data_IF_316191429633
#
_entry.id   IF_316191429633
#
_cell.length_a   1.000
_cell.length_b   1.000
_cell.length_c   1.000
_cell.angle_alpha   90.00
_cell.angle_beta   90.00
_cell.angle_gamma   90.00
#
_symmetry.space_group_name_H-M   'P 1'
#
loop_
_entity.id
_entity.type
_entity.pdbx_description
1 polymer ?
#
# COMPACT_ATOMS: atom_id res chain seq x y z
N UNK A 1 -11.63 14.27 0.64
CA UNK A 1 -11.85 13.48 -0.73
C UNK A 1 -11.00 13.63 -2.26
N UNK A 2 -9.89 14.39 -2.23
CA UNK A 2 -8.93 14.95 -3.53
C UNK A 2 -7.95 13.97 -3.48
N UNK A 3 -7.55 13.22 -2.49
CA UNK A 3 -6.72 12.13 -2.71
C UNK A 3 -7.16 11.12 -2.89
N UNK A 4 -7.88 10.47 -2.86
CA UNK A 4 -8.93 9.46 -3.44
C UNK A 4 -8.71 9.42 -4.77
N UNK A 5 -9.02 10.29 -5.34
CA UNK A 5 -8.71 10.69 -7.24
C UNK A 5 -7.37 11.07 -7.47
N UNK A 6 -7.01 11.90 -6.98
CA UNK A 6 -5.10 12.12 -7.25
C UNK A 6 -4.10 11.60 -6.77
N UNK A 7 -4.32 10.24 -5.48
CA UNK A 7 -3.65 9.85 -4.98
C UNK A 7 -3.83 8.36 -5.25
N UNK A 8 -1.75 7.92 -5.66
CA UNK A 8 -2.45 6.11 -5.94
C UNK A 8 -1.93 5.61 -4.68
N UNK A 9 -3.48 4.60 -4.11
CA UNK A 9 -2.96 3.59 -3.12
C UNK A 9 -2.78 2.31 -2.92
N UNK A 10 -1.54 1.90 -2.94
CA UNK A 10 -1.03 0.72 -2.91
C UNK A 10 -1.25 -0.49 -1.61
N UNK A 11 -1.02 -1.66 -1.38
CA UNK A 11 -0.69 -1.74 -0.72
C UNK A 11 0.14 -3.51 -1.08
N UNK A 12 0.95 -3.80 -0.86
CA UNK A 12 2.23 -4.92 -0.96
C UNK A 12 2.17 -5.99 0.03
N UNK A 13 1.30 -7.23 -0.38
CA UNK A 13 1.55 -8.41 0.53
C UNK A 13 2.23 -9.55 0.00
N UNK A 14 2.07 -10.70 0.49
CA UNK A 14 2.38 -11.44 0.61
C UNK A 14 1.51 -12.35 0.04
N UNK A 15 1.70 -13.99 -0.53
CA UNK A 15 0.88 -14.81 -1.02
C UNK A 15 -0.21 -15.52 0.29
N UNK A 16 0.35 -15.46 1.34
CA UNK A 16 -0.46 -15.89 2.73
C UNK A 16 -1.21 -15.33 2.95
N UNK A 17 -0.51 -13.36 3.32
CA UNK A 17 -2.03 -12.53 3.30
C UNK A 17 -3.10 -12.34 2.10
N UNK A 18 -2.37 -12.14 1.25
CA UNK A 18 -3.46 -12.32 -0.21
C UNK A 18 -4.56 -13.75 -0.05
N UNK A 19 -4.54 -14.28 0.33
CA UNK A 19 -4.94 -15.32 0.57
C UNK A 19 -5.83 -15.41 1.71
N UNK A 20 -5.83 -15.21 2.71
CA UNK A 20 -6.39 -14.22 3.73
C UNK A 20 -7.53 -13.17 3.42
N UNK A 21 -6.98 -12.20 2.69
CA UNK A 21 -7.60 -10.91 2.38
C UNK A 21 -8.71 -11.30 1.57
N UNK A 22 -8.47 -12.61 0.61
CA UNK A 22 -9.43 -13.06 -0.70
C UNK A 22 -10.95 -13.55 0.13
N UNK A 23 -10.54 -13.91 1.34
CA UNK A 23 -12.13 -14.41 2.71
C UNK A 23 -12.61 -13.23 2.80
N UNK A 24 -12.00 -12.20 3.13
CA UNK A 24 -12.66 -10.80 3.67
C UNK A 24 -13.76 -10.32 2.55
N UNK A 25 -15.22 -9.98 2.92
CA UNK A 25 -15.94 -9.47 2.57
C UNK A 25 -15.68 -8.12 1.65
N UNK A 26 -15.09 -7.42 2.24
CA UNK A 26 -13.91 -6.01 1.74
C UNK A 26 -13.10 -6.10 0.42
N UNK A 27 -12.76 -7.29 0.19
CA UNK A 27 -12.58 -7.77 -1.15
C UNK A 27 -12.86 -7.25 -2.26
N UNK A 28 -12.70 -7.14 -2.92
CA UNK A 28 -12.89 -7.03 -4.47
C UNK A 28 -11.96 -7.61 -5.95
N UNK A 29 -12.40 -8.77 -5.58
CA UNK A 29 -12.16 -9.50 -6.64
C UNK A 29 -11.07 -9.38 -8.32
N UNK A 30 -12.22 -8.84 -8.34
CA UNK A 30 -11.91 -8.19 -9.98
C UNK A 30 -11.29 -7.36 -10.52
N UNK A 31 -11.43 -6.45 -9.41
CA UNK A 31 -10.88 -5.35 -9.23
C UNK A 31 -9.35 -4.88 -8.47
N UNK A 32 -8.94 -6.58 -7.33
CA UNK A 32 -7.86 -6.54 -6.77
C UNK A 32 -7.66 -4.98 -5.67
N UNK A 33 -9.10 -4.56 -4.96
CA UNK A 33 -8.72 -3.59 -4.18
C UNK A 33 -9.44 -3.88 -3.09
N UNK A 34 -9.05 -3.66 -1.91
CA UNK A 34 -9.86 -3.78 -0.64
C UNK A 34 -10.08 -1.58 0.09
N UNK A 35 -11.42 -1.40 -0.45
CA UNK A 35 -11.76 -0.38 -0.22
C UNK A 35 -11.06 0.84 -0.84
N UNK A 36 -9.93 1.74 -1.19
CA UNK A 36 -9.19 2.48 -2.33
C UNK A 36 -8.00 2.06 -2.46
N UNK A 37 -7.48 0.69 -1.44
CA UNK A 37 -6.11 0.46 -1.77
C UNK A 37 -5.97 -0.65 -2.77
N UNK A 38 -4.77 -0.34 -3.60
CA UNK A 38 -4.86 -1.48 -4.94
C UNK A 38 -3.76 -2.71 -4.22
N UNK A 39 -4.43 -4.01 -4.15
CA UNK A 39 -3.15 -4.98 -3.95
C UNK A 39 -2.22 -5.45 -4.53
N UNK A 40 -1.07 -5.67 -4.17
CA UNK A 40 0.14 -5.86 -5.15
C UNK A 40 0.31 -7.06 -4.40
N UNK A 41 0.55 -8.67 -5.15
CA UNK A 41 0.53 -9.43 -4.72
C UNK A 41 2.69 -9.47 -4.74
N UNK A 42 3.13 -9.70 -4.00
CA UNK A 42 4.82 -9.92 -3.88
C UNK A 42 5.08 -11.42 -3.77
N UNK A 43 5.60 -12.09 -5.03
CA UNK A 43 6.09 -13.66 -5.47
C UNK A 43 7.04 -13.00 -5.16
N UNK A 44 7.99 -14.77 -4.29
CA UNK A 44 9.15 -15.11 -4.67
C UNK A 44 10.13 -13.74 -3.27
N UNK A 45 9.81 -13.79 -2.63
CA UNK A 45 10.27 -13.08 -1.15
C UNK A 45 11.64 -13.25 -0.97
N UNK A 46 12.36 -12.30 -0.84
CA UNK A 46 14.05 -12.80 -0.86
C UNK A 46 14.47 -12.47 0.84
N UNK A 47 13.81 -12.84 1.52
CA UNK A 47 13.28 -12.83 3.09
C UNK A 47 12.78 -13.88 3.60
N UNK A 48 13.35 -14.92 4.67
CA UNK A 48 11.73 -15.35 5.29
C UNK A 48 11.48 -14.86 6.34
N UNK A 49 11.46 -13.30 6.35
CA UNK A 49 11.33 -12.87 8.04
C UNK A 49 10.84 -11.72 7.26
N UNK A 50 9.40 -11.12 7.44
CA UNK A 50 8.51 -10.33 6.72
C UNK A 50 9.10 -9.15 6.95
N UNK A 51 9.35 -8.85 8.42
CA UNK A 51 9.84 -7.36 8.63
C UNK A 51 10.79 -7.07 7.53
N UNK A 52 11.71 -7.76 7.01
CA UNK A 52 12.79 -7.30 5.88
C UNK A 52 11.97 -6.91 4.67
N UNK A 53 10.99 -8.14 4.49
CA UNK A 53 10.26 -7.96 2.97
C UNK A 53 9.31 -6.57 3.34
N UNK A 54 8.98 -6.31 4.22
CA UNK A 54 8.67 -5.28 4.50
C UNK A 54 9.08 -3.38 3.64
N UNK A 55 10.47 -3.93 4.19
CA UNK A 55 11.29 -2.76 3.71
C UNK A 55 11.84 -2.87 2.49
N UNK A 56 11.85 -3.69 1.69
CA UNK A 56 12.27 -3.66 -0.04
C UNK A 56 11.12 -2.88 -0.34
N UNK A 57 9.87 -2.77 -0.39
CA UNK A 57 9.29 -1.93 -1.61
C UNK A 57 9.33 -0.10 -1.02
N UNK A 58 9.90 -0.12 0.39
CA UNK A 58 9.90 1.55 1.02
C UNK A 58 11.35 1.63 0.26
N UNK A 59 12.02 1.17 0.45
CA UNK A 59 13.86 1.61 -0.26
C UNK A 59 13.39 1.80 -1.93
N UNK A 60 12.81 1.09 -2.40
CA UNK A 60 12.74 0.82 -3.87
C UNK A 60 11.52 2.01 -4.20
N UNK A 61 10.99 2.60 -3.79
CA UNK A 61 10.18 3.09 -4.15
C UNK A 61 10.37 4.21 -5.19
N UNK A 62 11.33 4.52 -5.71
CA UNK A 62 12.15 5.02 -6.75
C UNK A 62 11.83 4.42 -7.88
N UNK A 63 12.12 3.20 -8.14
CA UNK A 63 11.92 2.37 -8.99
C UNK A 63 10.72 1.68 -9.64
N UNK A 64 9.79 1.50 -8.27
CA UNK A 64 7.87 1.07 -8.39
C UNK A 64 7.32 2.37 -8.98
N UNK A 65 7.84 3.89 -8.54
CA UNK A 65 6.93 4.49 -8.78
C UNK A 65 7.88 5.86 -9.21
N UNK A 66 8.65 5.59 -10.43
CA UNK A 66 9.42 6.55 -10.96
C UNK A 66 8.87 8.36 -10.99
N UNK A 67 7.78 7.92 -11.23
CA UNK A 67 7.00 9.55 -11.37
C UNK A 67 6.32 9.81 -9.99
N UNK A 68 6.26 9.35 -9.20
CA UNK A 68 6.23 9.73 -7.70
C UNK A 68 6.94 10.72 -6.97
N UNK A 69 6.88 11.79 -6.44
CA UNK A 69 7.33 12.99 -6.10
C UNK A 69 7.30 12.75 -4.38
N UNK A 70 6.15 12.54 -3.56
CA UNK A 70 6.02 12.02 -2.29
C UNK A 70 5.31 10.22 -1.91
N UNK A 71 6.07 9.89 -0.83
CA UNK A 71 5.97 8.81 -0.50
C UNK A 71 4.95 8.36 0.91
N UNK A 72 4.28 8.01 1.60
CA UNK A 72 3.41 8.33 2.68
C UNK A 72 3.51 6.72 2.34
N UNK A 73 3.97 5.92 4.25
CA UNK A 73 3.78 4.81 4.44
C UNK A 73 3.09 4.82 5.89
N UNK A 74 2.21 4.15 5.97
CA UNK A 74 1.27 3.69 7.18
C UNK A 74 1.64 2.47 7.79
N UNK A 75 1.27 2.66 9.09
CA UNK A 75 1.58 1.07 9.63
C UNK A 75 0.51 0.51 9.61
N UNK A 76 0.30 -1.00 9.29
CA UNK A 76 -0.81 -1.88 9.50
C UNK A 76 -2.04 -1.17 10.83
N UNK A 77 -1.25 -1.16 11.91
CA UNK A 77 -2.24 -0.94 13.02
C UNK A 77 -3.02 0.61 13.22
N UNK A 78 -2.59 1.53 12.04
CA UNK A 78 -2.70 3.03 11.96
C UNK A 78 -3.83 3.13 11.03
N UNK A 79 -4.71 3.74 11.22
CA UNK A 79 -5.87 4.48 10.04
C UNK A 79 -5.81 6.03 9.78
N UNK A 80 -5.78 6.36 8.81
CA UNK A 80 -5.75 7.78 8.18
C UNK A 80 -7.15 7.84 8.03
N UNK A 81 -7.17 9.02 9.42
CA UNK A 81 -8.24 9.53 9.46
C UNK A 81 -8.61 10.82 8.74
N UNK A 82 -7.42 11.30 8.06
CA UNK A 82 -7.86 12.61 7.26
C UNK A 82 -7.42 12.81 6.32
N UNK A 83 -7.36 13.15 5.07
CA UNK A 83 -6.84 13.16 3.30
C UNK A 83 -5.85 13.35 3.59
N UNK A 84 -4.77 12.74 2.66
CA UNK A 84 -3.05 12.60 3.03
C UNK A 84 -2.76 14.00 2.06
N UNK A 85 -3.54 14.19 1.42
CA UNK A 85 -3.11 15.77 0.81
C UNK A 85 -2.98 16.76 2.17
N UNK A 86 -3.67 16.77 3.11
CA UNK A 86 -3.62 17.30 3.65
C UNK A 86 -2.23 17.30 4.94
N UNK A 87 -1.52 16.56 4.80
CA UNK A 87 -0.16 15.99 5.74
C UNK A 87 0.71 16.69 4.84
N UNK A 88 0.53 16.40 3.01
CA UNK A 88 1.65 17.43 2.75
C UNK A 88 1.66 18.90 2.66
N UNK A 89 0.59 18.77 2.50
CA UNK A 89 0.41 20.66 2.73
C UNK A 89 0.79 21.14 4.28
N UNK A 90 1.06 20.44 5.20
CA UNK A 90 1.19 20.32 6.33
C UNK A 90 2.97 20.73 6.90
N UNK A 91 3.52 19.80 6.20
CA UNK A 91 4.62 19.12 5.74
C UNK A 91 5.74 20.46 4.92
N UNK A 92 5.55 20.69 3.97
CA UNK A 92 6.03 21.60 2.50
C UNK A 92 5.39 22.74 2.49
#
# INVERSE_FOLDING_TARGET
KYSAQTVCFFMFIDEKTESSLKKDKGFNRTTKKVGLWRVVVVHNLPYTDGRRNGKVPKLLVHRLFPNSRYSIWIDGKLDLVVDPHQILERFL
#
